data_IF_901265455235
#
_entry.id   IF_901265455235
#
_cell.length_a   1.000
_cell.length_b   1.000
_cell.length_c   1.000
_cell.angle_alpha   90.00
_cell.angle_beta   90.00
_cell.angle_gamma   90.00
#
_symmetry.space_group_name_H-M   'P 1'
#
loop_
_entity.id
_entity.type
_entity.pdbx_description
1 polymer ?
#
# COMPACT_ATOMS: atom_id res chain seq x y z
N UNK A 1 38.52 4.85 11.43
CA UNK A 1 37.90 5.98 11.50
C UNK A 1 37.25 6.65 10.12
N UNK A 2 36.15 6.49 10.49
CA UNK A 2 34.93 6.85 9.25
C UNK A 2 34.93 8.33 9.47
N UNK A 3 35.34 9.52 8.57
CA UNK A 3 35.26 10.47 8.68
C UNK A 3 34.05 10.66 8.50
N UNK A 4 33.20 10.71 9.52
CA UNK A 4 31.77 11.02 9.23
C UNK A 4 31.53 12.79 8.53
N UNK A 5 30.69 12.48 7.94
CA UNK A 5 30.45 14.68 7.40
C UNK A 5 29.62 15.68 9.00
N UNK A 6 30.59 15.74 9.34
CA UNK A 6 30.11 17.07 10.71
C UNK A 6 29.13 17.88 10.54
N UNK A 7 27.57 17.12 11.01
CA UNK A 7 26.56 18.14 11.00
C UNK A 7 26.39 18.53 12.30
N UNK A 8 26.33 19.81 11.75
CA UNK A 8 26.80 21.32 13.06
C UNK A 8 27.73 21.24 13.18
N UNK A 9 28.23 22.42 14.49
CA UNK A 9 29.27 22.85 15.01
C UNK A 9 29.77 21.87 16.08
N UNK A 10 31.34 21.57 15.70
CA UNK A 10 31.74 20.24 16.13
C UNK A 10 32.65 20.94 17.77
N UNK A 11 32.42 22.11 17.97
CA UNK A 11 33.12 23.05 19.20
C UNK A 11 31.57 23.19 20.28
N UNK A 12 30.70 22.82 19.80
CA UNK A 12 29.38 23.10 20.53
C UNK A 12 29.23 22.03 21.49
N UNK A 13 29.25 20.56 21.42
CA UNK A 13 29.24 19.77 22.14
C UNK A 13 29.96 19.99 22.87
N UNK A 14 31.33 19.72 22.99
CA UNK A 14 32.26 19.99 24.21
C UNK A 14 31.79 21.42 24.97
N UNK A 15 31.67 22.28 24.33
CA UNK A 15 30.84 23.90 24.99
C UNK A 15 29.55 23.25 25.99
N UNK A 16 28.55 22.28 25.99
CA UNK A 16 27.78 22.11 26.34
C UNK A 16 28.26 21.29 27.73
N UNK A 17 29.12 19.80 27.53
CA UNK A 17 29.57 19.27 28.49
C UNK A 17 30.32 20.06 29.12
N UNK A 18 30.84 21.41 28.48
CA UNK A 18 31.14 21.96 30.23
C UNK A 18 30.40 22.39 30.62
N UNK A 19 29.22 22.94 30.51
CA UNK A 19 28.54 24.16 30.90
C UNK A 19 27.56 22.88 31.83
N UNK A 20 27.07 21.22 31.41
CA UNK A 20 26.32 20.55 31.83
C UNK A 20 26.96 19.87 33.33
N UNK A 21 28.38 20.17 33.19
CA UNK A 21 29.79 19.57 34.03
C UNK A 21 29.03 19.63 35.56
N UNK A 22 28.66 21.06 36.34
CA UNK A 22 27.77 21.56 37.34
C UNK A 22 27.31 20.36 37.69
N UNK A 23 26.03 20.26 36.78
CA UNK A 23 24.61 19.54 37.16
C UNK A 23 24.99 17.93 37.21
N UNK A 24 25.94 17.35 36.49
CA UNK A 24 26.59 16.52 36.11
C UNK A 24 27.09 15.76 37.87
N UNK A 25 27.31 16.56 38.67
CA UNK A 25 28.46 16.81 39.52
C UNK A 25 27.41 16.66 40.77
N UNK A 26 26.56 17.18 40.89
CA UNK A 26 24.84 17.42 41.66
C UNK A 26 24.27 15.90 40.98
N UNK A 27 24.36 15.42 40.90
CA UNK A 27 24.12 14.22 40.45
C UNK A 27 22.07 14.27 39.55
N UNK A 28 22.21 15.38 39.14
CA UNK A 28 20.92 16.06 38.37
C UNK A 28 20.77 15.52 36.97
N UNK A 29 21.36 14.76 36.08
CA UNK A 29 21.18 14.71 34.58
C UNK A 29 20.91 13.11 34.46
N UNK A 30 21.75 12.02 35.19
CA UNK A 30 21.74 10.78 34.55
C UNK A 30 22.00 9.78 36.08
N UNK A 31 20.89 9.12 36.11
CA UNK A 31 20.94 8.23 37.51
C UNK A 31 21.85 6.85 37.45
N UNK A 32 22.81 6.34 38.57
CA UNK A 32 24.02 5.57 37.63
C UNK A 32 23.84 4.10 37.13
N UNK A 33 22.57 4.06 37.62
CA UNK A 33 22.13 2.83 36.49
C UNK A 33 21.91 3.38 35.07
N UNK A 34 21.77 4.00 34.70
CA UNK A 34 21.19 4.48 33.33
C UNK A 34 22.40 4.98 32.58
N UNK A 35 23.87 5.21 33.57
CA UNK A 35 25.20 5.22 33.09
C UNK A 35 25.00 4.29 32.43
N UNK A 36 25.40 2.77 33.67
CA UNK A 36 26.38 1.93 32.82
C UNK A 36 25.41 0.79 32.01
N UNK A 37 23.72 0.94 32.00
CA UNK A 37 23.23 0.51 30.85
C UNK A 37 23.41 0.89 29.45
N UNK A 38 23.62 2.34 29.63
CA UNK A 38 24.57 3.28 28.33
C UNK A 38 25.62 2.86 27.88
N UNK A 39 26.72 2.69 29.40
CA UNK A 39 28.39 2.22 28.55
C UNK A 39 27.94 0.83 27.80
N UNK A 40 27.33 -0.11 28.44
CA UNK A 40 26.98 -1.19 27.64
C UNK A 40 26.46 -1.00 25.79
N UNK A 41 26.27 0.22 25.64
CA UNK A 41 25.37 0.55 24.34
C UNK A 41 26.04 1.32 22.99
N UNK A 42 27.23 2.18 24.04
CA UNK A 42 28.11 3.51 22.95
C UNK A 42 28.84 2.73 22.04
N UNK A 43 28.78 1.23 21.57
CA UNK A 43 29.65 0.47 20.71
C UNK A 43 28.88 0.39 20.03
N UNK A 44 27.62 0.61 19.96
CA UNK A 44 26.27 -0.49 19.20
C UNK A 44 25.70 0.69 18.51
N UNK A 45 26.25 1.52 17.42
CA UNK A 45 26.15 2.44 16.52
C UNK A 45 24.98 3.54 17.28
N UNK A 46 24.93 4.63 16.53
CA UNK A 46 24.64 5.67 16.64
C UNK A 46 22.49 5.49 16.29
N UNK A 47 22.06 4.61 15.42
CA UNK A 47 20.28 4.55 15.77
C UNK A 47 20.11 3.62 17.42
N UNK A 48 20.88 2.95 17.64
CA UNK A 48 20.80 2.15 19.19
C UNK A 48 20.93 3.16 20.26
N UNK A 49 21.60 4.35 20.01
CA UNK A 49 22.07 4.93 21.10
C UNK A 49 20.84 6.28 20.80
N UNK A 50 20.61 6.47 19.47
CA UNK A 50 19.29 6.89 19.98
C UNK A 50 18.06 7.09 19.95
N UNK A 51 17.46 5.25 20.21
CA UNK A 51 16.48 4.41 20.79
C UNK A 51 16.46 4.48 22.44
N UNK A 52 17.28 4.64 22.54
CA UNK A 52 18.10 4.53 24.55
C UNK A 52 17.92 5.82 24.70
N UNK A 53 18.27 6.84 23.93
CA UNK A 53 18.13 8.45 24.68
C UNK A 53 16.45 8.52 24.44
N UNK A 54 15.67 8.39 23.16
CA UNK A 54 14.16 8.42 22.83
C UNK A 54 13.80 7.55 24.24
N UNK A 55 13.72 6.31 24.80
CA UNK A 55 12.93 5.16 25.89
C UNK A 55 13.24 5.95 26.83
N UNK A 56 14.25 6.89 27.20
CA UNK A 56 14.63 7.62 28.63
C UNK A 56 13.60 8.72 28.68
N UNK A 57 13.91 9.84 27.39
CA UNK A 57 13.69 10.84 27.57
C UNK A 57 12.36 11.29 26.33
N UNK A 58 12.25 10.74 25.34
CA UNK A 58 11.16 10.93 24.54
C UNK A 58 10.02 10.09 24.61
N UNK A 59 9.97 9.32 23.44
CA UNK A 59 8.51 9.02 23.10
C UNK A 59 9.14 7.43 22.74
N UNK A 60 7.72 6.50 23.07
CA UNK A 60 8.23 5.26 22.47
C UNK A 60 7.75 4.93 21.12
N UNK A 61 7.32 5.52 20.42
CA UNK A 61 7.53 5.70 19.10
C UNK A 61 8.38 6.40 18.28
N UNK A 62 8.92 7.10 18.81
CA UNK A 62 10.53 7.40 18.28
C UNK A 62 11.72 6.44 18.54
N UNK A 63 11.44 5.81 20.06
CA UNK A 63 12.27 4.55 20.33
C UNK A 63 12.09 3.06 19.28
N UNK A 64 10.90 3.29 18.69
CA UNK A 64 10.75 2.01 17.72
C UNK A 64 10.92 2.07 16.86
N UNK A 65 11.08 3.43 16.07
CA UNK A 65 12.00 4.31 14.93
C UNK A 65 13.07 3.91 15.13
N UNK A 66 13.86 4.24 15.29
CA UNK A 66 15.18 4.19 15.99
C UNK A 66 15.66 2.55 15.72
N UNK A 67 15.13 2.01 16.57
CA UNK A 67 15.32 0.47 16.57
C UNK A 67 14.69 -0.25 14.92
N UNK A 68 14.33 0.64 13.97
CA UNK A 68 13.92 -0.29 13.02
C UNK A 68 14.72 0.42 11.81
N UNK A 69 15.04 1.78 11.73
CA UNK A 69 15.87 2.38 11.00
C UNK A 69 16.54 1.49 9.94
N UNK A 70 17.87 0.61 11.25
CA UNK A 70 18.73 -0.18 10.48
C UNK A 70 18.55 -1.18 9.27
N UNK A 71 17.05 -2.19 10.11
CA UNK A 71 16.62 -3.38 9.67
C UNK A 71 16.07 -2.46 8.04
N UNK A 72 15.15 -1.60 7.89
CA UNK A 72 14.68 -0.91 6.76
C UNK A 72 15.56 -0.81 5.99
N UNK A 73 16.53 0.01 6.26
CA UNK A 73 17.49 0.60 5.46
C UNK A 73 18.30 -0.64 4.84
N UNK A 74 18.99 -1.66 5.08
CA UNK A 74 19.95 -2.81 5.28
C UNK A 74 18.74 -4.02 3.99
N UNK A 75 17.28 -3.90 4.15
CA UNK A 75 16.77 -4.62 3.40
C UNK A 75 16.42 -3.81 2.52
N UNK A 76 16.50 -2.45 2.42
CA UNK A 76 16.46 -1.93 0.92
C UNK A 76 17.43 -1.81 0.09
N UNK A 77 18.74 -1.49 0.51
CA UNK A 77 20.23 -1.63 0.18
C UNK A 77 20.44 -3.14 -0.39
N UNK A 78 19.82 -4.19 0.04
CA UNK A 78 20.29 -4.99 -0.01
C UNK A 78 19.43 -5.71 -1.89
N UNK A 79 17.87 -5.22 -1.49
CA UNK A 79 17.23 -5.18 -2.75
C UNK A 79 17.56 -4.11 -4.32
N UNK A 80 18.64 -3.31 -3.59
CA UNK A 80 19.37 -2.57 -4.83
C UNK A 80 20.27 -3.22 -5.32
N UNK A 81 20.99 -3.67 -4.65
CA UNK A 81 22.64 -4.68 -5.01
C UNK A 81 21.78 -5.71 -5.67
N UNK A 82 20.75 -6.72 -5.33
CA UNK A 82 20.38 -8.10 -6.14
C UNK A 82 19.57 -7.61 -6.92
N UNK A 83 19.63 -6.43 -7.31
CA UNK A 83 18.66 -6.07 -8.82
C UNK A 83 19.20 -6.68 -10.28
N UNK A 84 20.69 -7.17 -10.38
CA UNK A 84 21.49 -7.79 -10.93
C UNK A 84 21.99 -9.10 -10.75
N UNK A 85 22.05 -10.15 -11.97
CA UNK A 85 20.59 -10.36 -12.56
C UNK A 85 19.91 -11.86 -12.63
N UNK A 86 18.81 -12.11 -12.51
CA UNK A 86 18.03 -13.13 -12.76
C UNK A 86 18.00 -14.15 -12.03
N UNK A 87 17.04 -14.78 -10.77
CA UNK A 87 15.91 -15.40 -11.12
C UNK A 87 14.92 -15.15 -10.71
N UNK A 88 14.11 -14.86 -11.66
CA UNK A 88 12.49 -15.18 -11.53
C UNK A 88 12.37 -16.34 -10.34
N UNK A 89 11.34 -15.86 -9.68
CA UNK A 89 10.79 -17.56 -8.74
C UNK A 89 10.40 -18.05 -10.11
N UNK A 90 10.88 -19.14 -10.38
CA UNK A 90 10.49 -20.58 -10.91
C UNK A 90 8.89 -20.50 -11.13
N UNK A 91 8.44 -20.71 -12.11
CA UNK A 91 6.77 -20.98 -11.99
C UNK A 91 6.37 -22.30 -10.83
N UNK A 92 5.81 -21.72 -9.71
CA UNK A 92 5.64 -22.63 -9.03
C UNK A 92 5.27 -23.84 -9.86
N UNK A 93 5.67 -24.95 -10.40
CA UNK A 93 5.12 -26.36 -11.45
C UNK A 93 3.71 -26.20 -10.83
N UNK A 94 2.93 -25.69 -11.88
CA UNK A 94 1.37 -26.28 -11.74
C UNK A 94 1.30 -27.88 -11.54
N UNK A 95 0.79 -27.97 -10.29
CA UNK A 95 1.01 -29.61 -9.82
C UNK A 95 -0.80 -29.46 -10.50
N UNK A 96 -0.78 -29.89 -11.52
CA UNK A 96 -2.02 -30.96 -12.05
C UNK A 96 -2.31 -31.59 -10.73
N UNK A 97 -3.11 -31.31 -10.26
CA UNK A 97 -3.75 -32.61 -9.84
C UNK A 97 -5.35 -31.61 -9.48
N UNK A 98 -5.94 -32.61 -10.13
CA UNK A 98 -7.33 -32.92 -10.10
C UNK A 98 -8.19 -31.99 -10.25
N UNK A 99 -8.03 -30.75 -10.50
CA UNK A 99 -10.23 -30.00 -10.23
C UNK A 99 -10.96 -30.86 -11.11
N UNK A 100 -10.75 -31.49 -12.03
CA UNK A 100 -11.72 -31.93 -12.80
C UNK A 100 -12.57 -33.02 -11.88
N UNK A 101 -12.39 -33.36 -10.84
CA UNK A 101 -13.09 -34.34 -9.62
C UNK A 101 -13.76 -33.70 -8.69
N UNK A 102 -14.17 -32.73 -8.54
CA UNK A 102 -14.96 -31.57 -7.46
C UNK A 102 -16.14 -31.47 -8.05
N UNK A 103 -16.37 -31.29 -9.64
CA UNK A 103 -17.26 -30.62 -9.67
C UNK A 103 -18.66 -31.45 -10.55
N UNK A 104 -18.31 -32.91 -10.58
CA UNK A 104 -18.66 -34.08 -10.77
C UNK A 104 -20.05 -34.66 -9.93
N UNK A 105 -20.79 -33.96 -8.83
CA UNK A 105 -21.59 -34.09 -7.87
C UNK A 105 -22.69 -34.11 -8.04
N UNK A 106 -23.64 -33.40 -9.11
CA UNK A 106 -24.68 -33.06 -9.07
C UNK A 106 -25.08 -33.48 -10.21
N UNK A 107 -24.72 -34.33 -11.13
CA UNK A 107 -25.61 -35.39 -12.36
C UNK A 107 -26.15 -36.43 -12.08
N UNK A 108 -27.52 -35.93 -12.22
CA UNK A 108 -28.95 -36.85 -11.53
C UNK A 108 -28.71 -37.67 -12.87
N UNK A 109 -28.04 -39.20 -13.08
CA UNK A 109 -27.91 -39.71 -13.86
C UNK A 109 -29.31 -40.91 -13.42
N UNK A 110 -30.22 -40.50 -14.06
CA UNK A 110 -31.41 -41.30 -14.17
C UNK A 110 -31.23 -42.67 -14.81
N UNK A 111 -31.59 -43.72 -13.69
CA UNK A 111 -31.38 -44.91 -14.25
C UNK A 111 -32.64 -45.60 -14.82
N UNK A 112 -32.71 -45.63 -16.07
CA UNK A 112 -33.64 -46.00 -16.74
C UNK A 112 -33.47 -47.83 -17.20
N UNK A 113 -34.42 -48.34 -16.38
CA UNK A 113 -34.49 -50.01 -16.30
C UNK A 113 -35.09 -50.11 -17.35
N UNK A 114 -35.30 -51.10 -18.00
CA UNK A 114 -36.38 -52.08 -19.27
C UNK A 114 -37.68 -52.16 -18.54
N UNK A 115 -38.58 -51.13 -18.44
CA UNK A 115 -39.93 -51.46 -18.20
C UNK A 115 -40.72 -51.38 -19.80
N UNK A 116 -40.87 -52.38 -19.79
CA UNK A 116 -42.14 -52.92 -20.69
C UNK A 116 -42.94 -51.95 -20.58
N UNK A 117 -43.65 -50.93 -21.06
CA UNK A 117 -44.43 -49.85 -21.57
C UNK A 117 -44.75 -49.19 -22.58
N UNK A 118 -46.29 -49.64 -23.18
CA UNK A 118 -46.72 -49.34 -24.89
C UNK A 118 -47.09 -48.09 -24.34
N UNK A 119 -46.39 -47.05 -25.17
CA UNK A 119 -47.31 -45.86 -25.91
C UNK A 119 -46.57 -44.37 -25.99
N UNK A 120 -46.33 -43.78 -26.95
CA UNK A 120 -46.09 -42.64 -27.32
C UNK A 120 -44.47 -42.29 -27.46
N UNK A 121 -44.03 -43.45 -28.91
CA UNK A 121 -42.75 -42.28 -29.53
C UNK A 121 -42.84 -41.90 -30.39
N UNK A 122 -43.69 -40.38 -29.65
CA UNK A 122 -44.10 -39.24 -30.04
C UNK A 122 -42.67 -38.15 -29.97
N UNK A 123 -41.84 -37.62 -30.43
CA UNK A 123 -41.52 -36.49 -29.93
C UNK A 123 -40.03 -35.86 -30.17
N UNK A 124 -38.99 -37.15 -30.42
CA UNK A 124 -37.69 -36.57 -30.25
C UNK A 124 -37.04 -36.51 -31.91
N UNK A 125 -37.62 -36.80 -32.67
CA UNK A 125 -37.46 -37.28 -34.26
C UNK A 125 -37.90 -36.08 -35.08
N UNK A 126 -38.79 -35.14 -34.51
CA UNK A 126 -40.25 -34.33 -35.57
C UNK A 126 -39.55 -32.83 -35.10
N UNK A 127 -38.82 -32.73 -34.07
CA UNK A 127 -38.56 -31.19 -34.48
C UNK A 127 -37.34 -31.02 -34.51
N UNK A 128 -37.24 -31.50 -36.00
CA UNK A 128 -35.55 -31.27 -37.03
C UNK A 128 -35.06 -30.17 -37.12
N UNK A 129 -36.31 -29.01 -38.13
CA UNK A 129 -36.40 -27.82 -38.57
C UNK A 129 -37.32 -26.45 -38.30
N UNK A 130 -36.43 -25.92 -37.66
CA UNK A 130 -37.38 -24.44 -37.78
C UNK A 130 -38.73 -24.73 -38.60
N UNK A 131 -39.50 -23.73 -38.69
CA UNK A 131 -40.65 -23.13 -40.07
C UNK A 131 -40.03 -22.22 -40.15
N UNK A 132 -39.66 -21.03 -39.35
CA UNK A 132 -39.43 -19.57 -39.78
C UNK A 132 -37.62 -19.77 -39.37
N UNK A 133 -37.17 -18.57 -40.69
CA UNK A 133 -35.73 -18.62 -40.37
C UNK A 133 -35.22 -17.47 -39.64
N UNK A 134 -34.47 -17.98 -38.84
CA UNK A 134 -33.76 -17.53 -37.36
C UNK A 134 -33.44 -16.05 -37.53
N UNK A 135 -33.21 -15.28 -38.71
CA UNK A 135 -32.96 -13.99 -39.02
C UNK A 135 -34.17 -13.23 -39.07
N UNK A 136 -35.68 -13.97 -39.16
CA UNK A 136 -36.65 -13.21 -39.26
C UNK A 136 -37.29 -12.68 -37.63
N UNK A 137 -37.01 -14.12 -37.03
CA UNK A 137 -37.45 -14.04 -35.66
C UNK A 137 -36.62 -13.05 -35.24
N UNK A 138 -35.29 -12.83 -35.50
CA UNK A 138 -34.38 -12.15 -34.30
C UNK A 138 -34.52 -10.60 -35.19
N UNK A 139 -35.02 -10.04 -36.02
CA UNK A 139 -35.51 -8.90 -36.77
C UNK A 139 -36.45 -8.27 -36.24
N UNK A 140 -37.29 -9.31 -36.05
CA UNK A 140 -38.59 -8.69 -35.06
C UNK A 140 -38.46 -8.48 -33.74
N UNK A 141 -37.52 -9.38 -33.18
CA UNK A 141 -37.28 -9.30 -31.66
C UNK A 141 -36.67 -7.83 -31.27
N UNK A 142 -35.42 -7.33 -32.44
CA UNK A 142 -34.54 -6.18 -32.87
C UNK A 142 -35.77 -5.01 -32.92
N UNK A 143 -37.05 -4.87 -33.41
CA UNK A 143 -37.83 -4.50 -33.91
C UNK A 143 -38.86 -3.83 -32.29
N UNK A 144 -38.64 -5.03 -31.41
CA UNK A 144 -39.19 -4.91 -29.95
C UNK A 144 -38.80 -3.70 -29.13
N UNK A 145 -37.30 -3.88 -29.28
CA UNK A 145 -36.40 -2.92 -27.98
C UNK A 145 -36.75 -1.79 -28.02
N UNK A 146 -36.92 -1.01 -29.19
CA UNK A 146 -37.61 0.69 -29.25
C UNK A 146 -38.68 0.90 -28.00
N UNK A 147 -39.75 -0.07 -28.44
CA UNK A 147 -40.96 -0.02 -27.64
C UNK A 147 -40.59 0.36 -26.13
N UNK A 148 -39.72 0.05 -25.24
CA UNK A 148 -39.45 -0.09 -24.20
C UNK A 148 -38.81 0.61 -23.77
N UNK A 149 -38.25 1.93 -24.58
CA UNK A 149 -37.22 2.82 -23.95
C UNK A 149 -38.08 4.07 -23.48
N UNK A 150 -40.02 3.93 -24.15
CA UNK A 150 -40.61 4.93 -23.65
C UNK A 150 -41.24 4.51 -21.95
N UNK A 151 -40.87 3.30 -21.74
CA UNK A 151 -41.59 2.64 -20.16
C UNK A 151 -40.56 3.28 -19.18
N UNK A 152 -40.60 4.28 -18.53
CA UNK A 152 -40.22 4.47 -17.23
C UNK A 152 -40.49 3.75 -15.90
N UNK A 153 -39.81 3.00 -15.11
CA UNK A 153 -39.64 2.81 -14.15
C UNK A 153 -39.00 1.28 -13.83
N UNK A 154 -38.58 0.83 -12.61
CA UNK A 154 -37.13 -0.28 -12.48
C UNK A 154 -37.46 -1.80 -13.19
N UNK A 155 -38.92 -2.31 -13.08
CA UNK A 155 -40.00 -3.07 -13.95
C UNK A 155 -39.48 -3.19 -15.19
N UNK A 156 -39.77 -1.83 -16.16
CA UNK A 156 -39.59 -1.65 -17.31
C UNK A 156 -38.16 -2.06 -17.90
N UNK A 157 -37.06 -1.25 -17.24
CA UNK A 157 -35.74 -1.71 -16.67
C UNK A 157 -35.51 -3.21 -17.04
N UNK A 158 -36.00 -4.16 -16.10
CA UNK A 158 -35.77 -5.55 -16.26
C UNK A 158 -36.45 -5.71 -17.11
N UNK A 159 -37.80 -5.68 -17.75
CA UNK A 159 -38.06 -6.76 -19.08
C UNK A 159 -37.33 -5.78 -19.99
N UNK A 160 -36.39 -5.02 -20.53
CA UNK A 160 -35.74 -4.45 -21.41
C UNK A 160 -34.42 -5.40 -21.26
N UNK A 161 -33.89 -5.43 -20.14
CA UNK A 161 -32.96 -6.29 -20.32
C UNK A 161 -32.94 -7.85 -20.43
N UNK A 162 -34.27 -8.38 -19.91
CA UNK A 162 -34.51 -9.68 -20.79
C UNK A 162 -34.48 -9.47 -21.97
N UNK A 163 -35.08 -8.68 -22.45
CA UNK A 163 -35.09 -8.58 -24.24
C UNK A 163 -33.81 -8.57 -24.89
N UNK A 164 -33.26 -7.72 -24.25
CA UNK A 164 -31.76 -7.40 -24.63
C UNK A 164 -31.12 -8.91 -24.63
N UNK A 165 -30.77 -9.41 -23.62
CA UNK A 165 -30.37 -10.46 -23.31
C UNK A 165 -30.83 -12.15 -24.40
N UNK A 166 -32.04 -12.20 -24.55
CA UNK A 166 -32.76 -12.90 -25.20
C UNK A 166 -32.37 -12.32 -26.75
N UNK A 167 -32.29 -11.58 -27.19
CA UNK A 167 -31.76 -11.07 -28.53
C UNK A 167 -30.10 -11.30 -28.55
N UNK A 168 -29.25 -11.66 -27.49
CA UNK A 168 -27.81 -11.96 -27.63
C UNK A 168 -27.10 -10.41 -27.31
N UNK A 169 -27.76 -9.28 -27.38
CA UNK A 169 -27.33 -8.31 -27.32
C UNK A 169 -26.56 -7.79 -25.98
N UNK A 170 -25.78 -8.89 -25.27
CA UNK A 170 -24.63 -8.85 -23.68
C UNK A 170 -24.58 -7.44 -23.47
N UNK A 171 -23.95 -6.61 -24.47
CA UNK A 171 -23.37 -5.12 -24.09
C UNK A 171 -24.19 -4.30 -24.04
N UNK A 172 -25.50 -4.32 -24.83
CA UNK A 172 -26.28 -3.30 -24.13
C UNK A 172 -26.81 -3.17 -23.02
N UNK A 173 -27.23 -4.63 -22.79
CA UNK A 173 -27.77 -4.90 -21.71
C UNK A 173 -27.09 -4.89 -20.25
N UNK A 174 -25.84 -5.05 -20.28
CA UNK A 174 -24.82 -4.56 -19.34
C UNK A 174 -24.69 -3.01 -19.15
N UNK A 175 -24.62 -2.49 -20.16
CA UNK A 175 -24.91 -0.80 -20.28
C UNK A 175 -25.67 -0.29 -19.61
N UNK A 176 -26.75 -0.78 -19.84
CA UNK A 176 -28.40 -0.76 -19.10
C UNK A 176 -28.12 -1.05 -17.67
N UNK A 177 -27.87 -2.47 -17.19
CA UNK A 177 -27.61 -2.31 -15.84
C UNK A 177 -26.90 -1.26 -15.05
N UNK A 178 -25.90 -1.00 -15.84
CA UNK A 178 -24.54 0.09 -14.99
C UNK A 178 -25.35 1.01 -14.62
N UNK A 179 -26.05 1.97 -15.71
CA UNK A 179 -27.11 2.99 -15.46
C UNK A 179 -27.67 2.94 -14.02
N UNK A 180 -28.43 1.91 -13.58
CA UNK A 180 -28.97 1.96 -12.16
C UNK A 180 -28.15 2.81 -11.04
N UNK A 181 -28.83 3.43 -10.27
CA UNK A 181 -28.24 4.41 -9.39
C UNK A 181 -28.20 3.33 -8.05
N UNK A 182 -26.70 3.62 -7.30
CA UNK A 182 -26.31 3.24 -6.26
C UNK A 182 -27.57 3.40 -4.79
N UNK A 183 -28.59 4.14 -5.42
CA UNK A 183 -29.56 4.26 -4.03
C UNK A 183 -30.87 3.26 -4.43
N UNK A 184 -30.74 2.49 -5.53
CA UNK A 184 -31.62 1.58 -5.97
C UNK A 184 -31.86 0.31 -5.47
N UNK A 185 -33.19 0.04 -5.33
CA UNK A 185 -33.22 -0.94 -4.68
C UNK A 185 -32.86 -2.33 -5.47
N UNK A 186 -32.68 -2.21 -6.77
CA UNK A 186 -32.21 -3.10 -7.34
C UNK A 186 -30.91 -2.87 -7.97
N UNK A 187 -30.15 -2.36 -7.06
CA UNK A 187 -28.25 -1.70 -7.83
C UNK A 187 -27.40 -3.40 -7.39
N UNK A 188 -27.43 -3.59 -6.14
CA UNK A 188 -26.94 -4.98 -6.08
C UNK A 188 -27.35 -6.44 -7.63
N UNK A 189 -28.86 -6.49 -7.41
CA UNK A 189 -28.88 -7.53 -8.10
C UNK A 189 -28.60 -7.20 -9.79
N UNK A 190 -28.46 -6.17 -10.09
CA UNK A 190 -28.12 -5.54 -11.73
C UNK A 190 -26.47 -5.14 -11.15
N UNK A 191 -25.83 -4.96 -10.65
CA UNK A 191 -24.05 -5.35 -10.41
C UNK A 191 -23.92 -6.57 -10.75
N UNK A 192 -24.41 -7.95 -9.97
CA UNK A 192 -24.09 -8.75 -10.04
C UNK A 192 -24.25 -9.56 -11.50
N UNK A 193 -25.74 -9.23 -11.94
CA UNK A 193 -25.54 -9.56 -13.46
C UNK A 193 -25.04 -9.29 -14.61
N UNK A 194 -24.74 -7.35 -14.43
CA UNK A 194 -23.63 -6.74 -15.09
C UNK A 194 -22.52 -7.32 -15.53
N UNK A 195 -21.67 -7.59 -14.15
CA UNK A 195 -20.88 -8.86 -14.23
C UNK A 195 -20.66 -10.10 -14.36
N UNK A 196 -21.86 -10.68 -14.49
CA UNK A 196 -21.78 -11.77 -14.92
C UNK A 196 -22.13 -11.84 -16.31
N UNK A 197 -22.52 -11.14 -17.06
CA UNK A 197 -22.74 -11.01 -18.63
C UNK A 197 -21.71 -10.16 -19.20
N UNK A 198 -20.97 -9.23 -18.69
CA UNK A 198 -19.69 -8.59 -19.44
C UNK A 198 -18.71 -9.88 -19.16
N UNK A 199 -18.33 -10.56 -18.31
CA UNK A 199 -17.56 -11.65 -18.15
C UNK A 199 -17.82 -12.88 -19.22
N UNK A 200 -19.15 -12.84 -19.93
CA UNK A 200 -19.82 -13.61 -21.03
C UNK A 200 -19.21 -12.79 -22.72
N UNK A 201 -18.85 -11.42 -22.39
CA UNK A 201 -18.80 -11.00 -23.78
C UNK A 201 -16.78 -10.83 -23.87
N UNK A 202 -16.46 -10.16 -22.85
CA UNK A 202 -15.20 -10.05 -23.01
C UNK A 202 -14.32 -9.64 -21.68
N UNK A 203 -12.67 -9.67 -21.77
CA UNK A 203 -12.53 -9.26 -20.50
C UNK A 203 -12.34 -8.00 -20.03
N UNK A 204 -11.80 -7.03 -21.09
CA UNK A 204 -12.05 -5.91 -21.00
C UNK A 204 -13.63 -4.73 -20.56
N UNK A 205 -14.37 -5.95 -21.02
CA UNK A 205 -15.88 -5.24 -20.45
C UNK A 205 -16.17 -5.52 -19.34
N UNK A 206 -15.86 -6.51 -18.83
CA UNK A 206 -15.56 -6.90 -17.19
C UNK A 206 -14.85 -6.18 -16.16
N UNK A 207 -13.66 -5.84 -16.75
CA UNK A 207 -12.54 -4.76 -16.11
C UNK A 207 -13.64 -3.70 -15.83
N UNK A 208 -14.17 -2.97 -17.11
CA UNK A 208 -14.50 -1.84 -16.92
C UNK A 208 -16.47 -2.05 -16.14
N UNK A 209 -16.77 -2.91 -16.30
CA UNK A 209 -18.29 -2.71 -15.62
C UNK A 209 -17.84 -3.24 -14.13
N UNK A 210 -16.71 -3.97 -13.64
CA UNK A 210 -16.24 -3.96 -12.66
C UNK A 210 -15.47 -2.84 -11.82
N UNK A 211 -15.35 -1.74 -12.36
CA UNK A 211 -14.58 -1.02 -11.92
C UNK A 211 -15.84 0.22 -11.96
N UNK A 212 -17.05 0.25 -12.39
CA UNK A 212 -17.96 1.15 -12.44
C UNK A 212 -18.66 0.78 -10.95
N UNK A 213 -18.79 -0.42 -11.00
CA UNK A 213 -19.57 -1.20 -9.83
C UNK A 213 -19.09 -1.20 -8.96
N UNK A 214 -17.86 -0.95 -8.32
CA UNK A 214 -16.84 -1.20 -7.38
C UNK A 214 -17.12 0.83 -6.60
N UNK A 215 -16.66 1.64 -8.16
CA UNK A 215 -17.04 2.92 -8.01
C UNK A 215 -18.24 3.47 -7.22
N UNK A 216 -19.50 2.73 -7.45
CA UNK A 216 -20.39 3.40 -6.86
C UNK A 216 -20.79 2.90 -5.60
N UNK A 217 -20.32 1.30 -5.21
CA UNK A 217 -19.93 0.44 -3.80
C UNK A 217 -19.92 1.36 -3.13
N UNK A 218 -18.70 2.45 -3.35
CA UNK A 218 -17.67 2.95 -1.85
C UNK A 218 -18.75 3.78 -1.25
N UNK A 219 -19.66 4.24 -1.54
CA UNK A 219 -20.73 4.95 -0.49
C UNK A 219 -21.47 4.53 -0.09
N UNK A 220 -21.70 3.19 -0.57
CA UNK A 220 -22.82 1.84 0.14
C UNK A 220 -22.33 1.11 1.71
N UNK A 221 -21.13 0.63 1.40
CA UNK A 221 -20.27 -0.72 2.26
C UNK A 221 -19.00 -0.02 2.56
N UNK A 222 -18.36 0.85 2.78
CA UNK A 222 -17.19 1.31 3.19
C UNK A 222 -16.48 0.20 2.20
N UNK A 223 -16.71 0.92 0.82
CA UNK A 223 -16.03 -0.03 -0.16
C UNK A 223 -15.22 -1.48 -0.57
N UNK A 224 -15.64 -2.28 0.45
CA UNK A 224 -15.55 -3.38 0.73
C UNK A 224 -16.16 -4.76 -0.06
N UNK A 225 -17.03 -4.52 -1.12
CA UNK A 225 -17.56 -5.52 -1.99
C UNK A 225 -16.66 -4.99 -3.02
N UNK A 226 -16.97 -3.44 -3.21
CA UNK A 226 -16.23 -3.06 -4.85
C UNK A 226 -14.39 -3.18 -4.54
N UNK A 227 -13.86 -3.29 -3.69
CA UNK A 227 -12.48 -3.79 -3.13
C UNK A 227 -12.04 -5.37 -3.43
N UNK A 228 -13.01 -6.17 -3.26
CA UNK A 228 -12.86 -7.62 -3.55
C UNK A 228 -13.07 -7.69 -5.04
N UNK A 229 -14.31 -7.29 -5.50
CA UNK A 229 -14.47 -7.21 -7.11
C UNK A 229 -13.22 -6.51 -7.73
N UNK A 230 -12.38 -5.90 -7.40
CA UNK A 230 -11.19 -5.13 -8.00
C UNK A 230 -10.08 -6.18 -7.88
N UNK A 231 -10.55 -6.55 -6.76
CA UNK A 231 -9.13 -7.87 -6.33
C UNK A 231 -9.19 -8.96 -7.35
N UNK A 232 -10.69 -9.67 -7.30
CA UNK A 232 -10.71 -10.51 -8.24
C UNK A 232 -9.96 -9.83 -9.87
N UNK A 233 -10.34 -9.17 -10.10
CA UNK A 233 -9.96 -8.68 -11.54
C UNK A 233 -8.34 -8.14 -11.73
N UNK A 234 -7.76 -8.62 -10.85
CA UNK A 234 -6.39 -8.25 -10.44
C UNK A 234 -5.82 -6.46 -10.36
N UNK A 235 -7.17 -5.97 -10.65
CA UNK A 235 -6.63 -3.82 -10.25
C UNK A 235 -6.58 -3.58 -8.41
N UNK A 236 -5.27 -4.33 -8.43
CA UNK A 236 -4.93 -4.54 -6.58
C UNK A 236 -5.00 -2.47 -6.18
N UNK A 237 -4.72 -2.11 -7.57
CA UNK A 237 -3.44 -0.33 -7.10
C UNK A 237 -5.22 0.58 -7.24
N UNK A 238 -6.39 0.18 -8.54
CA UNK A 238 -7.73 0.72 -7.59
C UNK A 238 -8.51 0.40 -6.19
N UNK A 239 -8.05 -1.27 -5.94
CA UNK A 239 -8.91 -1.77 -4.83
C UNK A 239 -7.81 -1.03 -3.48
N UNK A 240 -6.63 -0.72 -3.55
CA UNK A 240 -5.75 0.34 -2.66
C UNK A 240 -6.48 1.69 -2.27
N UNK A 241 -6.71 2.43 -3.63
CA UNK A 241 -7.11 3.19 -3.50
C UNK A 241 -8.72 3.72 -2.89
N UNK A 242 -9.02 2.90 -2.99
CA UNK A 242 -10.82 2.73 -2.48
C UNK A 242 -10.67 2.66 -1.21
N UNK A 243 -10.06 1.57 -0.83
CA UNK A 243 -9.63 1.22 0.64
C UNK A 243 -9.26 2.41 1.53
N UNK A 244 -7.81 3.19 1.19
CA UNK A 244 -7.87 4.35 1.43
C UNK A 244 -8.89 5.29 1.28
N UNK A 245 -9.29 5.75 0.55
CA UNK A 245 -10.37 6.80 0.45
C UNK A 245 -11.70 6.85 1.24
N UNK A 246 -11.33 5.31 1.85
CA UNK A 246 -12.76 5.03 2.95
C UNK A 246 -12.11 4.86 4.37
N UNK A 247 -10.91 5.51 4.26
CA UNK A 247 -9.99 4.84 5.76
C UNK A 247 -9.36 3.73 6.30
N UNK A 248 -9.36 2.83 5.19
CA UNK A 248 -9.12 1.61 5.89
C UNK A 248 -7.63 1.65 5.71
N UNK A 249 -6.54 2.48 5.95
CA UNK A 249 -5.38 2.34 5.68
C UNK A 249 -4.40 1.19 5.99
N UNK A 250 -4.89 0.39 7.23
CA UNK A 250 -3.84 -0.86 7.33
C UNK A 250 -4.07 -1.82 6.05
N UNK A 251 -5.59 -1.99 5.81
CA UNK A 251 -6.01 -3.07 4.91
C UNK A 251 -5.46 -2.63 3.18
N UNK A 252 -5.37 -1.02 3.36
CA UNK A 252 -4.83 -0.76 1.84
C UNK A 252 -3.32 -1.47 1.78
N UNK A 253 -2.75 -1.12 3.20
CA UNK A 253 -1.47 -1.34 3.12
C UNK A 253 -0.63 -3.19 3.21
N UNK A 254 -1.76 -4.06 3.84
CA UNK A 254 -1.82 -5.54 3.80
C UNK A 254 -2.06 -5.54 2.55
N UNK A 255 -3.06 -5.46 1.14
CA UNK A 255 -3.42 -5.52 0.03
C UNK A 255 -2.11 -5.60 -0.61
N UNK A 256 -1.68 -4.09 -0.45
CA UNK A 256 -0.60 -3.54 -1.39
C UNK A 256 0.98 -4.49 -1.24
N UNK A 257 1.10 -4.66 0.50
CA UNK A 257 2.04 -5.68 0.58
C UNK A 257 1.91 -7.01 0.02
N UNK A 258 0.52 -7.85 -0.18
CA UNK A 258 0.47 -9.14 -0.71
C UNK A 258 0.76 -9.05 -2.50
N UNK A 259 -0.01 -8.25 -3.10
CA UNK A 259 -0.15 -7.91 -4.47
C UNK A 259 0.64 -7.08 -5.22
N UNK A 260 1.06 -6.14 -4.72
CA UNK A 260 1.69 -4.72 -5.14
C UNK A 260 3.25 -5.13 -5.02
N UNK A 261 4.32 -4.36 -6.19
CA UNK A 261 5.67 -4.45 -6.13
C UNK A 261 6.36 -3.27 -6.24
N UNK A 262 7.43 -3.20 -5.49
CA UNK A 262 8.31 -1.78 -5.92
C UNK A 262 7.67 -0.58 -5.90
N UNK A 263 7.20 0.17 -6.65
CA UNK A 263 7.09 2.08 -6.81
C UNK A 263 5.66 1.94 -6.36
N UNK A 264 4.56 0.61 -6.97
CA UNK A 264 3.11 1.21 -6.39
C UNK A 264 2.70 0.44 -5.23
N UNK A 265 3.60 -0.18 -4.50
CA UNK A 265 3.60 -0.54 -2.89
C UNK A 265 3.82 0.77 -2.29
N UNK A 266 5.00 1.53 -2.74
CA UNK A 266 5.58 2.62 -2.26
C UNK A 266 4.10 3.58 -1.98
N UNK A 267 3.96 4.01 -3.51
CA UNK A 267 2.61 5.02 -3.37
C UNK A 267 1.82 4.86 -2.66
N UNK A 268 1.78 3.38 -2.28
CA UNK A 268 0.55 3.34 -1.02
C UNK A 268 0.60 3.91 0.08
N UNK A 269 1.88 3.08 0.76
CA UNK A 269 2.84 3.64 1.92
C UNK A 269 2.72 5.64 2.14
N UNK A 270 3.06 5.99 1.06
CA UNK A 270 3.64 7.01 1.05
C UNK A 270 2.29 8.39 1.20
N UNK A 271 1.20 7.98 0.51
CA UNK A 271 -0.11 8.06 0.26
C UNK A 271 -0.41 8.09 1.96
N UNK A 272 -0.71 7.25 2.76
CA UNK A 272 -0.58 6.73 3.73
C UNK A 272 0.14 7.65 5.26
N UNK A 273 1.25 7.77 4.82
CA UNK A 273 2.72 8.68 5.69
C UNK A 273 2.10 10.28 5.63
N UNK A 274 1.72 10.66 4.59
CA UNK A 274 1.02 11.82 4.04
C UNK A 274 -0.09 12.35 5.05
N UNK A 275 -1.38 11.17 5.13
CA UNK A 275 -2.73 11.15 5.93
C UNK A 275 -1.79 11.11 7.46
N UNK A 276 -1.24 10.09 7.64
CA UNK A 276 -0.66 9.95 9.06
C UNK A 276 -0.53 11.78 9.48
N UNK A 277 0.38 12.28 8.95
CA UNK A 277 1.31 13.29 9.15
C UNK A 277 0.79 14.62 9.19
N UNK A 278 -0.15 14.62 8.41
CA UNK A 278 -1.06 15.55 8.22
C UNK A 278 -2.54 15.64 9.34
N UNK A 279 -3.16 14.88 8.99
CA UNK A 279 -4.57 14.05 9.88
C UNK A 279 -4.28 13.57 11.32
N UNK A 280 -3.43 13.25 11.37
CA UNK A 280 -3.42 12.12 13.14
C UNK A 280 -2.23 12.97 13.82
N UNK A 281 -1.38 14.10 13.07
CA UNK A 281 -0.28 14.68 13.82
C UNK A 281 1.07 13.68 14.37
N UNK A 282 1.06 12.56 14.04
CA UNK A 282 1.61 11.61 14.48
C UNK A 282 3.15 11.29 13.60
N UNK A 283 4.06 12.33 13.97
CA UNK A 283 5.43 12.50 13.12
C UNK A 283 6.30 11.03 12.94
N UNK A 284 6.37 10.74 14.44
CA UNK A 284 7.35 9.28 14.14
C UNK A 284 6.29 8.18 13.61
N UNK A 285 5.57 7.83 13.30
CA UNK A 285 4.53 6.86 12.58
C UNK A 285 4.83 7.11 10.97
N UNK A 286 4.50 8.58 10.70
CA UNK A 286 4.85 9.04 9.28
C UNK A 286 6.22 8.72 8.79
N UNK A 287 7.02 8.77 9.62
CA UNK A 287 8.59 8.51 9.85
C UNK A 287 9.00 7.18 9.24
N UNK A 288 8.28 6.20 9.70
CA UNK A 288 8.41 4.60 10.12
C UNK A 288 7.71 4.51 8.53
N UNK A 289 6.44 5.18 8.09
CA UNK A 289 5.83 4.63 6.48
C UNK A 289 6.80 5.26 5.34
N UNK A 290 7.47 6.83 5.95
CA UNK A 290 8.32 7.06 4.91
C UNK A 290 9.14 6.28 4.27
N UNK A 291 10.26 5.94 5.21
CA UNK A 291 11.02 5.02 5.25
C UNK A 291 11.18 3.56 4.74
N UNK A 292 9.77 2.71 4.90
CA UNK A 292 9.14 1.95 4.45
C UNK A 292 9.43 1.78 2.99
N UNK A 293 8.75 3.07 2.61
CA UNK A 293 8.32 2.94 1.20
C UNK A 293 9.58 3.72 0.55
N UNK A 294 10.84 3.78 1.36
CA UNK A 294 12.16 4.05 0.52
C UNK A 294 12.26 5.86 0.43
N UNK A 295 11.05 6.68 0.95
CA UNK A 295 10.71 8.25 0.95
C UNK A 295 11.67 8.59 1.63
N UNK A 296 13.21 8.94 2.08
CA UNK A 296 13.78 9.14 2.70
C UNK A 296 14.06 11.01 2.80
N UNK A 297 13.68 11.60 1.19
CA UNK A 297 13.62 12.90 1.12
C UNK A 297 12.47 13.45 1.90
N UNK A 298 11.12 12.84 1.78
CA UNK A 298 10.04 13.08 2.13
C UNK A 298 9.99 12.72 3.89
N UNK A 299 10.57 11.78 4.31
CA UNK A 299 11.04 12.04 5.95
C UNK A 299 12.04 12.89 6.30
N UNK A 300 12.78 13.62 5.68
CA UNK A 300 13.34 14.70 5.94
C UNK A 300 12.27 16.25 5.77
N UNK A 301 11.88 15.98 4.53
CA UNK A 301 10.62 17.43 4.26
C UNK A 301 9.83 17.84 5.73
N UNK A 302 9.38 16.24 6.31
CA UNK A 302 8.57 16.06 7.11
C UNK A 302 9.30 16.55 8.77
N UNK A 303 10.18 16.59 8.81
CA UNK A 303 11.12 17.12 9.66
C UNK A 303 11.26 18.20 9.78
N UNK A 304 11.61 18.46 8.90
CA UNK A 304 11.83 20.13 8.68
C UNK A 304 10.38 21.17 8.67
N UNK A 305 9.53 20.56 8.28
CA UNK A 305 8.07 20.94 8.01
C UNK A 305 7.26 21.18 9.94
N UNK A 306 8.41 20.54 11.03
CA UNK A 306 8.22 20.48 11.91
C UNK A 306 9.23 20.71 12.71
N UNK A 307 10.13 21.40 11.98
CA UNK A 307 10.88 22.75 13.00
C UNK A 307 11.51 21.77 14.11
N UNK A 308 11.72 20.73 13.68
CA UNK A 308 12.72 19.61 14.42
C UNK A 308 14.19 19.49 13.73
N UNK A 309 14.82 20.70 14.20
CA UNK A 309 16.86 20.67 13.28
C UNK A 309 17.73 19.10 14.12
N UNK A 310 17.35 19.33 15.24
CA UNK A 310 18.01 18.07 16.13
C UNK A 310 17.85 16.19 15.46
N UNK A 311 16.43 16.51 15.38
CA UNK A 311 16.09 14.52 15.04
C UNK A 311 16.56 14.97 13.16
N UNK A 312 16.25 15.81 12.81
CA UNK A 312 16.86 15.88 10.85
C UNK A 312 17.94 15.37 11.03
N UNK A 313 18.98 16.03 11.67
CA UNK A 313 20.52 16.23 11.67
C UNK A 313 20.65 14.74 12.23
N UNK A 314 20.13 13.99 13.78
CA UNK A 314 19.98 12.51 13.86
C UNK A 314 19.55 11.55 13.23
N UNK A 315 18.70 11.77 12.28
CA UNK A 315 18.40 10.80 11.04
C UNK A 315 19.30 11.09 9.95
N UNK A 316 20.16 12.06 9.56
CA UNK A 316 20.98 12.02 8.44
C UNK A 316 22.03 11.23 8.60
N UNK A 317 22.62 11.65 10.12
CA UNK A 317 23.77 10.80 11.21
C UNK A 317 23.52 9.19 11.05
N UNK A 318 22.10 8.85 11.49
CA UNK A 318 21.82 7.08 11.36
C UNK A 318 22.55 6.62 10.14
N UNK A 319 21.48 7.39 8.93
CA UNK A 319 21.15 6.82 7.60
C UNK A 319 22.62 6.98 7.09
N UNK A 320 23.81 7.62 7.34
CA UNK A 320 24.70 7.64 6.76
C UNK A 320 25.70 6.49 7.36
N UNK A 321 25.58 6.38 8.82
CA UNK A 321 26.14 5.74 9.37
C UNK A 321 25.31 3.98 9.23
N UNK A 322 24.73 3.79 9.10
CA UNK A 322 24.00 2.17 8.17
C UNK A 322 24.50 2.59 6.71
N UNK A 323 24.74 3.10 6.16
CA UNK A 323 25.02 2.90 4.55
C UNK A 323 26.31 2.79 5.06
N UNK A 324 27.59 3.33 5.60
CA UNK A 324 28.50 3.31 5.23
C UNK A 324 29.14 1.71 6.29
N UNK A 325 28.77 1.23 7.13
CA UNK A 325 28.64 -0.18 7.23
C UNK A 325 27.95 -0.80 6.74
N UNK A 326 27.24 -0.93 5.94
CA UNK A 326 26.65 -1.35 4.53
C UNK A 326 27.96 -1.33 3.56
N UNK A 327 28.02 -0.43 3.17
CA UNK A 327 28.97 -0.43 2.45
C UNK A 327 30.64 -0.99 2.76
N UNK A 328 30.54 -0.95 3.23
CA UNK A 328 32.07 -1.82 4.31
C UNK A 328 31.89 -2.95 4.54
N UNK A 329 31.02 -3.95 4.40
CA UNK A 329 30.62 -4.56 4.17
C UNK A 329 30.75 -5.78 2.84
N UNK A 330 30.16 -4.81 1.77
CA UNK A 330 30.33 -5.08 0.17
C UNK A 330 31.78 -5.83 0.04
N UNK A 331 31.66 -6.59 -1.22
CA UNK A 331 33.05 -6.65 -2.14
C UNK A 331 33.28 -5.48 -2.47
N UNK A 332 34.56 -5.33 -3.22
CA UNK A 332 35.38 -3.90 -3.89
C UNK A 332 34.37 -3.69 -5.19
N UNK A 333 33.85 -4.71 -5.71
CA UNK A 333 33.65 -4.75 -7.54
C UNK A 333 31.86 -4.34 -7.05
N UNK A 334 31.60 -4.02 -6.16
CA UNK A 334 30.10 -3.65 -6.11
C UNK A 334 29.86 -2.16 -5.87
N UNK A 335 31.07 -1.96 -4.87
CA UNK A 335 31.48 -0.25 -4.19
C UNK A 335 31.17 0.84 -5.59
N UNK A 336 31.53 0.44 -7.08
CA UNK A 336 31.81 1.56 -7.68
C UNK A 336 30.30 1.84 -8.47
N UNK A 337 28.76 0.93 -8.23
CA UNK A 337 27.62 1.18 -8.45
C UNK A 337 27.29 2.79 -8.29
N UNK A 338 27.04 3.74 -9.20
CA UNK A 338 26.41 5.02 -8.65
C UNK A 338 25.37 4.84 -8.15
N UNK A 339 24.58 3.52 -7.97
CA UNK A 339 23.03 3.53 -7.65
C UNK A 339 23.33 3.10 -6.41
N UNK A 340 24.24 2.90 -5.52
CA UNK A 340 24.61 1.98 -4.20
C UNK A 340 25.01 3.39 -3.44
N UNK A 341 26.05 4.52 -4.15
CA UNK A 341 26.84 5.60 -3.66
C UNK A 341 26.04 6.47 -3.06
N UNK A 342 25.03 7.29 -3.82
CA UNK A 342 24.40 8.23 -3.66
C UNK A 342 23.04 7.35 -2.75
N UNK A 343 22.33 7.69 -1.63
CA UNK A 343 22.03 7.49 -0.96
C UNK A 343 20.52 8.46 -1.55
N UNK A 344 19.81 8.22 -1.94
CA UNK A 344 18.32 8.60 -2.71
C UNK A 344 18.11 10.45 -1.72
N UNK A 345 18.93 11.47 -2.34
CA UNK A 345 18.23 12.60 -1.56
C UNK A 345 18.78 12.91 -0.15
N UNK A 346 20.12 12.17 0.43
CA UNK A 346 20.83 12.41 1.90
C UNK A 346 22.05 12.45 0.89
N UNK A 347 22.44 12.97 0.10
CA UNK A 347 23.73 13.05 -0.32
C UNK A 347 24.31 14.26 0.60
N UNK A 348 25.58 14.78 0.03
CA UNK A 348 26.51 15.76 1.21
C UNK A 348 26.70 17.01 0.70
N UNK A 349 26.33 16.90 -0.62
CA UNK A 349 25.72 17.81 -1.71
C UNK A 349 24.48 18.35 -1.35
N UNK A 350 23.36 17.35 -1.21
CA UNK A 350 22.10 18.62 -1.17
C UNK A 350 21.75 19.31 -0.47
N UNK A 351 21.00 20.40 -0.98
CA UNK A 351 20.95 21.71 -0.45
C UNK A 351 20.52 21.29 0.73
N UNK A 352 19.32 20.29 0.80
CA UNK A 352 18.20 20.11 2.07
C UNK A 352 19.10 19.27 2.89
N UNK A 353 20.01 18.72 3.02
CA UNK A 353 21.13 18.52 3.83
C UNK A 353 22.11 19.42 4.56
N UNK A 354 22.58 20.21 3.50
CA UNK A 354 23.53 21.35 3.86
C UNK A 354 22.48 22.49 5.25
N UNK A 355 21.27 22.66 4.63
CA UNK A 355 20.55 23.26 5.50
C UNK A 355 19.64 22.79 6.57
N UNK A 356 19.62 21.85 6.82
CA UNK A 356 19.34 20.87 7.90
C UNK A 356 21.13 21.08 9.00
N UNK A 357 22.00 21.13 8.24
CA UNK A 357 23.56 20.93 9.05
C UNK A 357 23.23 22.34 9.64
N UNK A 358 22.95 23.67 8.95
CA UNK A 358 23.37 24.97 9.51
C UNK A 358 22.33 25.24 10.12
N UNK A 359 20.90 24.87 10.23
CA UNK A 359 19.93 24.92 11.30
C UNK A 359 20.14 24.29 12.02
N UNK A 360 20.53 23.40 12.66
CA UNK A 360 21.51 22.21 13.26
C UNK A 360 22.23 23.28 14.35
N UNK A 361 23.39 23.25 13.67
CA UNK A 361 24.73 24.48 14.18
C UNK A 361 24.07 25.76 15.04
N UNK A 362 23.41 26.29 14.38
CA UNK A 362 22.18 27.25 15.07
C UNK A 362 21.76 27.14 16.51
N UNK A 363 20.74 26.32 16.27
CA UNK A 363 19.75 25.59 17.09
C UNK A 363 21.10 25.18 18.45
N UNK A 364 22.11 24.57 18.14
CA UNK A 364 23.21 23.86 19.27
C UNK A 364 23.34 25.39 19.80
N UNK A 365 24.12 26.12 18.82
CA UNK A 365 24.47 27.51 19.74
C UNK A 365 23.16 28.14 20.90
N UNK A 366 22.28 28.10 20.08
CA UNK A 366 21.21 28.82 21.24
C UNK A 366 20.96 27.74 22.45
N UNK A 367 21.14 26.24 22.19
CA UNK A 367 20.86 25.61 23.11
C UNK A 367 22.36 25.78 24.62
N UNK A 368 23.09 25.93 24.01
CA UNK A 368 24.29 26.33 25.04
C UNK A 368 24.05 27.78 26.05
N UNK A 369 23.77 28.59 25.04
CA UNK A 369 23.11 30.01 25.63
C UNK A 369 22.38 29.62 26.07
N UNK A 370 20.83 29.32 26.07
CA UNK A 370 20.06 28.30 27.08
C UNK A 370 20.24 27.57 28.45
N UNK A 371 21.85 26.83 28.35
CA UNK A 371 21.99 26.01 29.53
C UNK A 371 23.28 26.65 30.22
N UNK A 372 23.76 27.78 29.99
CA UNK A 372 24.68 29.07 30.43
C UNK A 372 23.52 29.85 31.31
N UNK A 373 22.26 30.37 31.32
CA UNK A 373 21.62 31.66 31.33
C UNK A 373 20.53 30.74 32.77
N UNK A 374 20.65 29.15 32.93
CA UNK A 374 19.62 28.68 33.45
C UNK A 374 21.64 28.26 35.25
N UNK A 375 20.33 28.35 35.87
CA UNK A 375 21.05 28.13 37.41
C UNK A 375 20.62 26.52 37.88
N UNK A 376 21.76 26.02 38.45
CA UNK A 376 21.57 24.63 38.74
C UNK A 376 20.46 24.72 40.06
N UNK A 377 19.34 24.05 39.75
CA UNK A 377 18.66 23.81 41.12
C UNK A 377 18.90 23.43 42.08
N UNK A 378 19.07 24.22 43.20
CA UNK A 378 19.35 23.57 44.87
C UNK A 378 18.11 23.75 45.29
N UNK A 379 17.85 22.33 45.74
CA UNK A 379 17.25 22.04 46.57
C UNK A 379 18.19 21.50 47.66
#
# INVERSE_FOLDING_TARGET
>A
MIESPRIGDSVVPEMLLKVLEPYRREGCILNDETVRLYAGLVDKGSAVRFAFAAAIFGEPMEALFWLQLPRALNYWMNRLTNKSPTRAPQSASTSELDEASMLNRISSKGKSGPGTGKNNALGNGQLQLMAFEQQELWERANEQIPWHEKLEGEEAIQNRVHELVSIGNLEAAVSLLLSTPPESSYFYANALRAVALSSAVSTSLLELAVKVVAANMVRTDRSLSGTHLLCAVGRYQEACSQLQDAGCWTDAATLAATHLKGTDYARVLLRWAQHVLHSEHNIWRALILYVAAGALPEALAALRGAQQPDTAAMFILACREIHSEYLSSLDDELRSSDKLVNLLGLNPESEDVTAVGEYYGQYQRKLVHLCMDSQPFSD
#
